data_IF_357872934109
#
_entry.id   IF_357872934109
#
_cell.length_a   1.000
_cell.length_b   1.000
_cell.length_c   1.000
_cell.angle_alpha   90.00
_cell.angle_beta   90.00
_cell.angle_gamma   90.00
#
_symmetry.space_group_name_H-M   'P 1'
#
loop_
_entity.id
_entity.type
_entity.pdbx_description
1 polymer ?
#
# COMPACT_ATOMS: atom_id res chain seq x y z
N UNK A 1 -12.41 6.28 10.05
CA UNK A 1 -12.05 7.22 9.63
C UNK A 1 -11.40 8.21 10.50
N UNK A 2 -11.70 8.18 11.63
CA UNK A 2 -10.58 8.93 13.13
C UNK A 2 -9.52 8.50 12.90
N UNK A 3 -9.07 7.15 12.80
CA UNK A 3 -7.18 7.01 12.45
C UNK A 3 -6.69 8.09 11.43
N UNK A 4 -7.18 7.73 10.51
CA UNK A 4 -6.72 8.41 9.25
C UNK A 4 -6.57 10.04 8.89
N UNK A 5 -7.58 10.41 9.70
CA UNK A 5 -7.71 12.03 10.29
C UNK A 5 -6.33 12.43 10.75
N UNK A 6 -6.24 11.42 12.20
CA UNK A 6 -5.33 11.95 13.11
C UNK A 6 -4.15 11.88 12.41
N UNK A 7 -3.75 10.62 11.71
CA UNK A 7 -2.37 10.61 10.61
C UNK A 7 -2.57 11.86 9.75
N UNK A 8 -3.22 12.34 9.19
CA UNK A 8 -3.14 13.63 8.40
C UNK A 8 -2.37 14.92 9.08
N UNK A 9 -3.29 15.04 10.03
CA UNK A 9 -3.32 15.74 11.53
C UNK A 9 -1.97 15.75 11.75
N UNK A 10 -0.92 14.91 11.78
CA UNK A 10 0.53 13.93 12.43
C UNK A 10 1.04 14.73 11.47
N UNK A 11 1.11 14.37 10.29
CA UNK A 11 1.69 14.50 9.03
C UNK A 11 1.66 16.33 8.89
N UNK A 12 0.34 17.04 9.32
CA UNK A 12 0.84 18.43 9.18
C UNK A 12 1.61 19.14 10.60
N UNK A 13 1.91 18.36 11.32
CA UNK A 13 2.59 19.24 12.50
C UNK A 13 3.41 18.71 12.44
N UNK A 14 4.21 18.15 11.33
CA UNK A 14 5.51 17.32 10.89
C UNK A 14 6.06 16.09 11.47
N UNK A 15 4.75 15.99 12.96
CA UNK A 15 5.46 14.04 13.36
C UNK A 15 5.41 13.34 12.61
N UNK A 16 5.57 12.81 11.23
CA UNK A 16 5.48 11.87 10.45
C UNK A 16 5.87 10.79 11.07
N UNK A 17 6.27 9.83 12.38
CA UNK A 17 7.15 8.84 12.73
C UNK A 17 5.60 8.75 13.57
N UNK A 18 4.68 9.28 14.06
CA UNK A 18 3.27 9.37 14.85
C UNK A 18 2.64 8.77 13.35
N UNK A 19 2.63 9.89 12.70
CA UNK A 19 1.94 9.50 11.48
C UNK A 19 1.93 8.17 10.77
N UNK A 20 3.27 7.98 10.87
CA UNK A 20 3.55 6.32 10.46
C UNK A 20 2.75 5.15 10.96
N UNK A 21 3.10 5.05 12.34
CA UNK A 21 2.63 4.26 13.26
C UNK A 21 0.89 4.34 13.09
N UNK A 22 0.34 5.53 12.98
CA UNK A 22 -1.42 5.83 12.42
C UNK A 22 -1.73 5.13 11.63
N UNK A 23 -1.23 4.79 10.50
CA UNK A 23 -1.03 4.63 9.46
C UNK A 23 -0.99 3.13 9.04
N UNK A 24 -0.01 2.62 10.18
CA UNK A 24 0.13 1.24 10.04
C UNK A 24 -1.22 0.68 10.64
N UNK A 25 -1.35 1.22 11.98
CA UNK A 25 -2.63 0.75 12.71
C UNK A 25 -3.84 0.61 11.74
N UNK A 26 -3.95 1.04 11.02
CA UNK A 26 -5.52 1.87 10.03
C UNK A 26 -4.86 0.70 8.88
N UNK A 27 -3.22 0.33 8.82
CA UNK A 27 -3.65 -1.19 7.66
C UNK A 27 -4.06 -2.24 8.31
N UNK A 28 -3.85 -2.59 9.76
CA UNK A 28 -4.54 -3.51 10.34
C UNK A 28 -5.46 -3.62 10.15
N UNK A 29 -6.40 -2.78 10.45
CA UNK A 29 -8.03 -2.39 10.30
C UNK A 29 -7.96 -3.19 8.83
N UNK A 30 -7.82 -2.38 8.23
CA UNK A 30 -7.94 -2.09 6.59
C UNK A 30 -6.52 -2.55 5.53
N UNK A 31 -6.37 -3.68 5.41
CA UNK A 31 -4.88 -4.29 4.63
C UNK A 31 -4.71 -4.17 3.41
N UNK A 32 -6.20 -3.78 2.45
CA UNK A 32 -6.46 -3.62 1.49
C UNK A 32 -6.67 -2.19 0.59
N UNK A 33 -6.32 -0.92 1.49
CA UNK A 33 -6.54 0.27 1.38
C UNK A 33 -5.22 0.81 0.28
N UNK A 34 -5.25 1.27 -0.80
CA UNK A 34 -3.94 1.63 -1.20
C UNK A 34 -3.40 3.06 -0.86
N UNK A 35 -4.61 3.75 -0.43
CA UNK A 35 -4.60 5.05 -0.50
C UNK A 35 -4.05 5.08 1.20
N UNK A 36 -4.00 4.21 2.02
CA UNK A 36 -2.99 3.82 3.66
C UNK A 36 -1.78 3.88 3.36
N UNK A 37 -1.25 3.27 2.10
CA UNK A 37 -0.04 2.83 1.87
C UNK A 37 0.87 4.18 1.42
N UNK A 38 -0.28 4.52 0.27
CA UNK A 38 0.53 6.20 -0.56
C UNK A 38 0.81 6.96 0.80
N UNK A 39 -0.10 7.05 1.60
CA UNK A 39 0.02 8.34 2.46
C UNK A 39 1.02 7.83 3.48
N UNK A 40 1.27 6.61 3.62
CA UNK A 40 2.45 6.07 4.74
C UNK A 40 3.52 5.79 3.81
N UNK A 41 3.66 5.92 2.70
CA UNK A 41 5.32 6.53 2.05
C UNK A 41 5.30 7.74 1.71
N UNK A 42 4.56 8.73 1.82
CA UNK A 42 4.60 10.33 2.11
C UNK A 42 4.90 10.00 3.22
N UNK A 43 4.99 10.31 4.09
CA UNK A 43 5.32 10.22 5.83
C UNK A 43 6.65 9.35 5.90
N UNK A 44 6.97 8.36 5.45
CA UNK A 44 8.21 7.78 5.43
C UNK A 44 9.48 8.70 4.78
N UNK A 45 9.13 9.26 3.32
CA UNK A 45 9.83 9.95 2.22
C UNK A 45 10.32 11.12 3.19
N UNK A 46 9.54 12.11 3.97
CA UNK A 46 9.61 12.85 5.05
C UNK A 46 10.45 12.39 5.75
N UNK A 47 10.65 11.22 6.45
CA UNK A 47 11.66 10.91 7.41
C UNK A 47 13.02 10.25 6.46
N UNK A 48 13.08 10.18 5.55
CA UNK A 48 14.39 9.84 4.53
C UNK A 48 14.41 8.58 4.26
N UNK A 49 13.24 8.00 4.94
CA UNK A 49 13.31 6.57 4.72
C UNK A 49 12.81 6.08 3.33
N UNK A 50 13.57 6.47 2.19
CA UNK A 50 13.75 6.22 1.18
C UNK A 50 12.88 4.53 1.09
N UNK A 51 13.45 3.92 1.13
CA UNK A 51 13.34 2.00 0.71
C UNK A 51 11.71 1.62 1.03
N UNK A 52 11.99 2.29 2.67
CA UNK A 52 10.24 1.97 3.33
C UNK A 52 9.33 2.68 2.68
N UNK A 53 9.54 3.53 1.88
CA UNK A 53 8.21 4.24 1.09
C UNK A 53 8.08 3.59 -0.10
N UNK A 54 9.39 3.34 -0.62
CA UNK A 54 9.30 2.38 -2.14
C UNK A 54 8.59 0.92 -2.30
N UNK A 55 8.66 0.26 -0.93
CA UNK A 55 8.34 -0.78 -0.68
C UNK A 55 6.26 -0.51 -0.72
N UNK A 56 5.58 0.53 0.52
CA UNK A 56 4.75 0.92 0.22
C UNK A 56 3.80 1.21 -1.22
N UNK A 57 4.78 2.02 -1.62
CA UNK A 57 4.32 2.33 -2.89
C UNK A 57 3.93 1.20 -3.87
N UNK A 58 4.53 0.23 -3.83
CA UNK A 58 4.73 -1.11 -4.55
C UNK A 58 3.12 -1.51 -3.81
N UNK A 59 3.60 -2.02 -2.77
CA UNK A 59 2.14 -2.75 -2.40
C UNK A 59 0.83 -1.72 -2.60
N UNK A 60 0.61 -0.49 -2.85
CA UNK A 60 -0.13 0.46 -2.79
C UNK A 60 -0.97 -0.47 -4.32
N UNK A 61 0.38 -0.18 -5.50
CA UNK A 61 -0.19 -0.91 -6.82
C UNK A 61 -0.46 -2.57 -6.91
N UNK A 62 0.31 -3.05 -5.86
CA UNK A 62 -0.30 -4.14 -6.28
C UNK A 62 -1.92 -4.69 -5.48
N UNK A 63 -2.31 -3.87 -4.69
CA UNK A 63 -3.00 -4.11 -4.04
C UNK A 63 -4.88 -3.34 -4.93
N UNK A 64 -4.37 -2.30 -6.02
CA UNK A 64 -5.37 -1.82 -6.99
C UNK A 64 -4.54 -1.50 -8.34
N UNK A 65 -4.44 -2.71 -8.74
CA UNK A 65 -3.86 -3.24 -10.31
C UNK A 65 -4.77 -2.37 -10.93
N UNK A 66 -5.97 -1.37 -10.86
CA UNK A 66 -6.96 -0.69 -11.25
C UNK A 66 -6.31 1.01 -11.46
N UNK A 67 -5.35 1.40 -10.55
CA UNK A 67 -5.32 2.63 -10.26
C UNK A 67 -4.04 3.12 -11.23
N UNK A 68 -4.51 3.32 -12.46
CA UNK A 68 -3.55 3.05 -13.78
C UNK A 68 -2.64 4.85 -13.41
N UNK A 69 -1.50 4.57 -13.27
CA UNK A 69 0.09 4.97 -12.87
C UNK A 69 1.07 4.46 -12.75
N UNK A 70 1.13 3.19 -13.11
CA UNK A 70 2.40 2.56 -13.17
C UNK A 70 2.55 1.39 -14.20
N UNK A 71 2.70 1.82 -15.74
CA UNK A 71 2.85 0.99 -16.61
C UNK A 71 4.16 -0.27 -16.77
N UNK A 72 4.38 -0.51 -15.35
CA UNK A 72 5.78 -1.31 -14.97
C UNK A 72 5.50 -2.40 -14.19
N UNK A 73 3.88 -2.35 -13.67
CA UNK A 73 3.50 -3.43 -12.85
C UNK A 73 2.72 -4.73 -13.54
N UNK A 74 2.50 -4.56 -14.33
CA UNK A 74 1.22 -5.39 -15.23
C UNK A 74 1.92 -6.88 -16.27
N UNK A 75 3.14 -6.62 -16.19
CA UNK A 75 3.40 -7.79 -17.15
C UNK A 75 4.46 -9.00 -16.59
N UNK A 76 4.35 -9.62 -15.69
CA UNK A 76 5.22 -10.45 -15.00
C UNK A 76 4.35 -10.90 -13.95
N UNK A 77 4.13 -12.10 -13.91
CA UNK A 77 3.31 -13.35 -13.29
C UNK A 77 1.96 -12.96 -12.46
N UNK A 78 0.68 -13.68 -12.71
CA UNK A 78 0.99 -15.20 -12.92
C UNK A 78 0.17 -15.13 -14.13
N UNK A 79 0.78 -16.46 -15.23
CA UNK A 79 0.45 -17.41 -16.49
C UNK A 79 1.04 -18.07 -15.49
N UNK A 80 -0.18 -19.94 -15.67
CA UNK A 80 0.04 -20.82 -14.36
C UNK A 80 -0.59 -20.70 -13.17
N UNK A 81 -1.90 -21.20 -13.13
CA UNK A 81 -2.06 -22.49 -12.53
C UNK A 81 -3.15 -23.01 -12.89
N UNK A 82 -3.15 -24.35 -13.50
CA UNK A 82 -4.07 -25.04 -14.48
C UNK A 82 -5.35 -25.19 -14.36
N UNK A 83 -6.31 -25.08 -15.69
CA UNK A 83 -7.62 -25.39 -15.87
C UNK A 83 -7.09 -26.76 -16.40
N UNK A 84 -7.08 -27.83 -14.88
CA UNK A 84 -7.30 -29.58 -15.31
C UNK A 84 -7.83 -29.84 -14.20
N UNK A 85 -9.18 -29.43 -13.89
CA UNK A 85 -10.21 -30.61 -13.54
C UNK A 85 -10.20 -31.78 -14.31
N UNK A 86 -10.11 -32.61 -13.87
CA UNK A 86 -10.50 -33.95 -13.94
C UNK A 86 -11.42 -34.05 -13.90
N UNK A 87 -12.55 -33.86 -14.89
CA UNK A 87 -13.51 -34.81 -14.87
C UNK A 87 -13.48 -35.86 -15.74
N UNK A 88 -12.58 -36.97 -15.99
CA UNK A 88 -12.74 -38.10 -15.83
C UNK A 88 -13.20 -39.31 -15.19
N UNK A 89 -14.95 -39.75 -14.84
CA UNK A 89 -14.72 -40.91 -14.34
C UNK A 89 -16.53 -40.87 -14.59
#
# INVERSE_FOLDING_TARGET
MEKIQQSSEACLRGDFQTAVDLYSEALRVDPQNCILYSNRSAARLKLGQHQAALEDALKAGDINPKWPKLPLGGSLVKEDDQQMSSEVF
#
